data_IF_092419957625
#
_entry.id   IF_092419957625
#
_cell.length_a   1.000
_cell.length_b   1.000
_cell.length_c   1.000
_cell.angle_alpha   90.00
_cell.angle_beta   90.00
_cell.angle_gamma   90.00
#
_symmetry.space_group_name_H-M   'P 1'
#
loop_
_entity.id
_entity.type
_entity.pdbx_description
1 polymer ?
#
# COMPACT_ATOMS: atom_id res chain seq x y z
N UNK A 1 -28.43 81.09 -3.40
CA UNK A 1 -27.14 82.53 -3.12
C UNK A 1 -26.14 81.76 -1.91
N UNK A 2 -25.22 81.07 -2.11
CA UNK A 2 -24.06 81.93 -1.32
C UNK A 2 -23.87 81.31 0.05
N UNK A 3 -23.16 80.39 0.48
CA UNK A 3 -21.90 80.08 0.00
C UNK A 3 -21.35 79.45 1.04
N UNK A 4 -20.05 78.02 0.58
CA UNK A 4 -18.43 78.22 1.03
C UNK A 4 -18.44 77.75 2.18
N UNK A 5 -17.51 76.00 2.00
CA UNK A 5 -16.54 75.73 2.56
C UNK A 5 -15.70 75.98 3.93
N UNK A 6 -15.38 74.30 4.33
CA UNK A 6 -14.54 74.22 5.15
C UNK A 6 -14.75 73.41 6.31
N UNK A 7 -14.46 72.26 6.32
CA UNK A 7 -13.25 71.20 6.29
C UNK A 7 -12.75 71.23 8.00
N UNK A 8 -12.77 69.61 7.97
CA UNK A 8 -12.35 69.48 9.36
C UNK A 8 -13.08 68.69 10.53
N UNK A 9 -13.76 67.66 10.31
CA UNK A 9 -14.52 67.21 11.70
C UNK A 9 -13.49 66.31 12.29
N UNK A 10 -13.07 66.50 13.79
CA UNK A 10 -12.50 65.73 14.64
C UNK A 10 -13.13 64.95 15.14
N UNK A 11 -13.61 63.88 13.96
CA UNK A 11 -14.17 62.37 15.52
C UNK A 11 -13.31 61.79 16.01
N UNK A 12 -13.46 61.77 17.46
CA UNK A 12 -12.92 61.01 18.49
C UNK A 12 -12.11 60.11 18.47
N UNK A 13 -11.34 59.58 18.76
CA UNK A 13 -10.24 57.99 18.69
C UNK A 13 -10.75 57.29 19.44
N UNK A 14 -11.69 56.30 18.57
CA UNK A 14 -12.25 54.63 19.22
C UNK A 14 -10.51 54.42 20.03
N UNK A 15 -10.85 53.92 21.27
CA UNK A 15 -9.85 52.93 21.62
C UNK A 15 -9.42 51.59 20.77
N UNK A 16 -8.47 51.33 20.41
CA UNK A 16 -8.00 50.38 19.34
C UNK A 16 -8.23 49.13 20.66
N UNK A 17 -9.47 48.07 20.65
CA UNK A 17 -9.44 47.45 20.96
C UNK A 17 -8.06 46.42 20.51
N UNK A 18 -7.73 45.32 21.25
CA UNK A 18 -6.47 44.56 21.09
C UNK A 18 -7.19 43.37 19.80
N UNK A 19 -6.22 43.09 18.72
CA UNK A 19 -7.19 42.15 17.95
C UNK A 19 -7.15 40.54 19.10
N UNK A 20 -7.86 39.87 18.83
CA UNK A 20 -8.16 38.51 19.62
C UNK A 20 -7.02 38.21 19.27
N UNK A 21 -5.95 37.72 19.98
CA UNK A 21 -4.99 36.58 19.49
C UNK A 21 -5.54 34.99 19.47
N UNK A 22 -5.32 34.54 18.37
CA UNK A 22 -6.27 33.25 18.15
C UNK A 22 -5.36 32.31 18.94
N UNK A 23 -6.28 32.12 20.24
CA UNK A 23 -5.27 31.09 21.27
C UNK A 23 -4.89 29.65 20.14
N UNK A 24 -4.25 29.12 20.42
CA UNK A 24 -3.39 28.00 20.11
C UNK A 24 -4.42 26.77 20.18
N UNK A 25 -5.07 26.39 19.56
CA UNK A 25 -6.27 25.30 19.19
C UNK A 25 -5.40 24.14 19.96
N UNK A 26 -6.26 23.98 21.18
CA UNK A 26 -5.48 22.15 21.87
C UNK A 26 -5.76 21.77 21.15
N UNK A 27 -4.81 21.18 20.65
CA UNK A 27 -4.60 19.41 19.87
C UNK A 27 -5.40 18.72 21.10
N UNK A 28 -6.41 18.18 20.95
CA UNK A 28 -6.77 16.63 21.24
C UNK A 28 -5.58 15.67 21.06
N UNK A 29 -5.52 14.59 22.21
CA UNK A 29 -4.67 13.71 21.79
C UNK A 29 -5.20 12.99 21.16
N UNK A 30 -4.87 12.28 19.65
CA UNK A 30 -5.05 11.32 18.53
C UNK A 30 -4.90 9.72 19.49
N UNK A 31 -6.29 9.49 19.70
CA UNK A 31 -6.43 8.09 20.32
C UNK A 31 -6.47 7.09 19.39
N UNK A 32 -5.97 5.49 19.77
CA UNK A 32 -6.03 4.47 18.49
C UNK A 32 -7.83 4.35 17.98
N UNK A 33 -7.87 3.66 17.35
CA UNK A 33 -9.19 3.75 17.07
C UNK A 33 -10.21 2.56 18.28
N UNK A 34 -11.31 2.56 18.64
CA UNK A 34 -11.85 1.76 19.41
C UNK A 34 -11.31 0.25 19.24
N UNK A 35 -10.94 -0.38 20.57
CA UNK A 35 -11.09 -1.66 20.44
C UNK A 35 -11.68 -2.87 19.77
N UNK A 36 -13.04 -2.16 19.76
CA UNK A 36 -14.17 -3.14 18.94
C UNK A 36 -13.98 -3.29 17.72
N UNK A 37 -13.34 -1.77 17.29
CA UNK A 37 -13.29 -2.19 15.60
C UNK A 37 -12.29 -3.21 14.97
N UNK A 38 -11.46 -3.58 15.99
CA UNK A 38 -10.11 -4.43 15.53
C UNK A 38 -10.91 -6.06 15.64
N UNK A 39 -12.08 -6.03 16.24
CA UNK A 39 -12.69 -7.52 16.46
C UNK A 39 -13.95 -7.44 16.27
N UNK A 40 -14.55 -6.86 15.62
CA UNK A 40 -16.17 -6.84 15.43
C UNK A 40 -16.34 -7.46 13.72
N UNK A 41 -16.73 -8.43 14.01
CA UNK A 41 -17.29 -8.88 12.32
C UNK A 41 -18.12 -8.02 11.61
N UNK A 42 -18.90 -7.18 11.97
CA UNK A 42 -19.90 -6.53 11.80
C UNK A 42 -19.26 -4.75 11.43
N UNK A 43 -18.04 -4.80 12.28
CA UNK A 43 -17.08 -4.03 11.57
C UNK A 43 -16.26 -4.30 10.45
N UNK A 44 -15.69 -5.22 10.42
CA UNK A 44 -15.19 -6.22 9.07
C UNK A 44 -15.32 -6.11 8.19
N UNK A 45 -17.01 -6.39 7.83
CA UNK A 45 -18.00 -6.60 6.80
C UNK A 45 -18.31 -5.28 6.71
N UNK A 46 -18.46 -4.13 7.19
CA UNK A 46 -18.35 -2.79 6.93
C UNK A 46 -17.38 -1.73 6.41
N UNK A 47 -15.88 -2.37 6.11
CA UNK A 47 -14.83 -2.33 5.82
C UNK A 47 -15.01 -2.76 4.91
N UNK A 48 -14.81 -4.18 4.42
CA UNK A 48 -14.88 -4.89 3.23
C UNK A 48 -15.92 -3.79 2.16
N UNK A 49 -17.12 -3.42 2.57
CA UNK A 49 -17.84 -2.74 1.87
C UNK A 49 -17.54 -1.23 0.96
N UNK A 50 -17.16 -0.82 2.27
CA UNK A 50 -16.84 1.27 1.97
C UNK A 50 -15.48 1.23 1.70
N UNK A 51 -14.21 0.30 2.27
CA UNK A 51 -12.78 0.77 2.01
C UNK A 51 -12.54 -0.17 0.57
N UNK A 52 -12.77 -1.83 0.68
CA UNK A 52 -11.95 -2.88 0.26
C UNK A 52 -12.79 -2.97 -0.73
N UNK A 53 -14.26 -2.80 -1.30
CA UNK A 53 -14.84 -2.78 -2.75
C UNK A 53 -14.66 -1.28 -3.15
N UNK A 54 -14.21 -0.14 -2.87
CA UNK A 54 -14.81 1.63 -3.21
C UNK A 54 -13.08 1.80 -3.53
N UNK A 55 -12.14 1.49 -3.19
CA UNK A 55 -10.57 1.73 -3.01
C UNK A 55 -10.34 1.32 -3.75
N UNK A 56 -8.66 1.97 -4.56
CA UNK A 56 -7.95 1.20 -5.26
C UNK A 56 -7.08 0.51 -4.16
N UNK A 57 -6.80 -0.85 -4.74
CA UNK A 57 -5.70 -1.60 -4.11
C UNK A 57 -4.29 -1.92 -4.59
N UNK A 58 -3.17 -2.31 -4.04
CA UNK A 58 -2.28 -2.23 -4.66
C UNK A 58 -2.09 -3.96 -4.63
N UNK A 59 -1.88 -4.49 -6.05
CA UNK A 59 -2.04 -5.96 -6.26
C UNK A 59 -0.42 -6.57 -6.52
N UNK A 60 0.46 -6.04 -7.19
CA UNK A 60 1.42 -6.44 -7.42
C UNK A 60 2.36 -5.55 -8.69
N UNK A 61 3.84 -6.41 -9.22
CA UNK A 61 4.19 -5.84 -10.27
C UNK A 61 3.72 -6.30 -11.61
N UNK A 62 3.90 -6.06 -12.79
CA UNK A 62 4.02 -6.50 -14.02
C UNK A 62 4.93 -6.92 -14.28
N UNK A 63 6.03 -7.22 -13.33
CA UNK A 63 7.10 -8.26 -13.40
C UNK A 63 6.38 -9.99 -12.96
N UNK A 64 5.07 -9.94 -12.04
CA UNK A 64 4.56 -11.05 -11.85
C UNK A 64 4.00 -11.89 -13.70
N UNK A 65 3.68 -11.25 -14.40
CA UNK A 65 3.16 -11.84 -15.80
C UNK A 65 4.06 -11.39 -16.65
N UNK A 66 4.87 -11.52 -16.75
CA UNK A 66 6.51 -11.42 -18.32
C UNK A 66 6.03 -12.06 -19.38
N UNK A 67 4.88 -12.73 -19.67
CA UNK A 67 4.39 -13.32 -21.20
C UNK A 67 2.83 -13.04 -20.95
N UNK A 68 2.30 -12.95 -22.55
CA UNK A 68 0.79 -13.17 -22.72
C UNK A 68 0.18 -14.71 -21.82
N UNK A 69 -0.41 -14.75 -21.67
CA UNK A 69 -1.56 -15.86 -20.63
C UNK A 69 -0.94 -15.98 -19.67
N UNK A 70 -0.17 -15.46 -18.78
CA UNK A 70 0.69 -15.60 -17.60
C UNK A 70 -0.84 -14.68 -16.84
N UNK A 71 -0.82 -15.33 -15.48
CA UNK A 71 -1.85 -15.02 -14.41
C UNK A 71 -1.50 -14.88 -12.85
N UNK A 72 -1.71 -14.38 -12.14
CA UNK A 72 -1.73 -13.93 -10.97
C UNK A 72 -3.29 -14.02 -10.64
N UNK A 73 -3.13 -14.71 -8.78
CA UNK A 73 -4.29 -14.78 -8.68
C UNK A 73 -4.22 -14.87 -6.83
N UNK A 74 -5.42 -13.68 -6.34
CA UNK A 74 -5.44 -13.52 -5.30
C UNK A 74 -6.75 -13.77 -4.71
N UNK A 75 -6.71 -14.35 -3.38
CA UNK A 75 -8.30 -13.98 -2.36
C UNK A 75 -7.97 -12.44 -1.37
N UNK A 76 -8.63 -11.76 -1.54
CA UNK A 76 -8.71 -10.54 -0.55
C UNK A 76 -10.03 -10.03 -0.38
N UNK A 77 -10.28 -10.36 1.20
CA UNK A 77 -11.56 -9.88 1.86
C UNK A 77 -12.63 -10.57 1.38
N UNK A 78 -12.48 -11.76 0.80
CA UNK A 78 -13.23 -12.68 0.37
C UNK A 78 -13.90 -12.55 -1.20
N UNK A 79 -12.89 -11.55 -1.67
CA UNK A 79 -12.93 -11.43 -3.37
C UNK A 79 -11.76 -12.24 -4.13
N UNK A 80 -12.04 -12.97 -4.98
CA UNK A 80 -11.35 -13.86 -5.72
C UNK A 80 -10.88 -12.94 -6.97
N UNK A 81 -9.58 -12.59 -7.02
CA UNK A 81 -9.12 -11.61 -8.15
C UNK A 81 -8.24 -12.03 -8.63
N UNK A 82 -8.48 -12.60 -10.15
CA UNK A 82 -7.66 -12.72 -11.07
C UNK A 82 -7.18 -11.58 -12.29
N UNK A 83 -5.63 -11.43 -12.21
CA UNK A 83 -4.92 -10.70 -13.16
C UNK A 83 -4.50 -11.72 -13.74
N UNK A 84 -4.85 -11.48 -15.26
CA UNK A 84 -4.31 -11.25 -16.42
C UNK A 84 -3.45 -10.67 -17.48
N UNK A 85 -2.01 -11.03 -18.05
CA UNK A 85 -1.83 -10.17 -19.31
C UNK A 85 -2.37 -10.72 -20.59
N UNK A 86 -2.76 -10.03 -21.60
CA UNK A 86 -3.75 -10.89 -22.40
C UNK A 86 -2.72 -10.92 -24.01
N UNK A 87 -3.36 -11.44 -24.84
CA UNK A 87 -3.26 -11.79 -25.92
C UNK A 87 -2.30 -10.50 -26.70
N UNK A 88 -2.64 -9.05 -26.51
CA UNK A 88 -2.34 -8.02 -26.79
C UNK A 88 -1.16 -7.44 -25.80
N UNK A 89 -1.09 -8.17 -24.92
CA UNK A 89 0.30 -7.27 -23.91
C UNK A 89 -0.85 -6.60 -22.72
N UNK A 90 -2.00 -6.09 -23.05
CA UNK A 90 -2.72 -5.61 -22.07
C UNK A 90 -2.91 -6.11 -20.49
N UNK A 91 -2.90 -5.48 -19.54
CA UNK A 91 -3.14 -6.62 -17.94
C UNK A 91 -4.90 -6.13 -18.16
N UNK A 92 -5.33 -7.09 -17.57
CA UNK A 92 -6.65 -7.44 -17.22
C UNK A 92 -6.85 -7.66 -15.77
N UNK A 93 -8.00 -7.81 -15.29
CA UNK A 93 -8.48 -8.22 -14.01
C UNK A 93 -10.39 -8.38 -13.91
N UNK A 94 -10.30 -9.14 -13.48
CA UNK A 94 -11.62 -10.15 -13.33
C UNK A 94 -11.97 -10.74 -11.53
N UNK A 95 -12.63 -10.71 -11.66
CA UNK A 95 -13.22 -12.21 -10.64
C UNK A 95 -13.42 -13.29 -11.21
N UNK A 96 -12.57 -14.13 -10.60
CA UNK A 96 -12.46 -15.70 -10.54
C UNK A 96 -13.72 -16.84 -10.84
N UNK A 97 -15.08 -16.24 -11.39
CA UNK A 97 -15.94 -16.98 -11.52
C UNK A 97 -17.14 -16.40 -13.11
N UNK A 98 -17.40 -17.52 -13.49
CA UNK A 98 -18.19 -17.30 -14.56
C UNK A 98 -19.90 -16.64 -13.67
N UNK A 99 -20.33 -15.28 -14.30
CA UNK A 99 -21.88 -15.29 -14.59
C UNK A 99 -22.41 -15.93 -14.15
N UNK A 100 -22.92 -16.58 -15.29
CA UNK A 100 -23.50 -17.78 -15.64
C UNK A 100 -23.66 -18.61 -14.79
N UNK A 101 -23.19 -19.90 -14.95
CA UNK A 101 -22.30 -21.40 -14.82
C UNK A 101 -22.25 -20.93 -13.14
N UNK A 102 -21.59 -20.16 -12.99
CA UNK A 102 -20.87 -19.58 -11.38
C UNK A 102 -20.03 -20.62 -11.12
N UNK A 103 -19.30 -21.51 -11.98
CA UNK A 103 -17.58 -22.27 -12.23
C UNK A 103 -16.61 -21.30 -11.77
N UNK A 104 -15.63 -21.71 -11.28
CA UNK A 104 -14.23 -20.84 -11.57
C UNK A 104 -13.46 -21.28 -12.56
N UNK A 105 -12.91 -20.30 -12.76
CA UNK A 105 -11.96 -20.28 -13.84
C UNK A 105 -10.93 -20.84 -13.49
N UNK A 106 -10.24 -20.71 -12.77
CA UNK A 106 -9.10 -21.04 -12.22
C UNK A 106 -9.12 -21.62 -11.20
N UNK A 107 -9.31 -23.02 -11.09
CA UNK A 107 -9.48 -23.97 -9.74
C UNK A 107 -8.11 -23.90 -9.07
N UNK A 108 -7.94 -23.87 -8.35
CA UNK A 108 -6.67 -23.41 -6.88
C UNK A 108 -7.33 -23.21 -5.95
N UNK A 109 -6.46 -23.75 -4.71
CA UNK A 109 -7.20 -23.68 -3.59
C UNK A 109 -6.03 -22.66 -2.66
N UNK A 110 -5.14 -22.51 -3.22
CA UNK A 110 -4.51 -21.88 -2.19
C UNK A 110 -4.79 -19.95 -1.84
N UNK A 111 -4.08 -19.38 -0.82
CA UNK A 111 -4.56 -18.03 -0.83
C UNK A 111 -4.34 -17.06 -2.52
N UNK A 112 -2.60 -17.45 -3.08
CA UNK A 112 -2.25 -16.97 -3.95
C UNK A 112 -2.11 -17.79 -5.23
N UNK A 113 -1.83 -17.45 -6.27
CA UNK A 113 -1.56 -18.69 -7.59
C UNK A 113 -0.99 -17.65 -8.47
N UNK A 114 0.01 -18.07 -9.40
CA UNK A 114 0.66 -17.37 -10.09
C UNK A 114 1.08 -18.54 -11.47
N UNK A 115 0.72 -18.15 -12.60
CA UNK A 115 0.76 -19.53 -13.82
C UNK A 115 0.97 -19.37 -14.99
N UNK A 116 0.97 -20.23 -15.87
CA UNK A 116 0.48 -19.40 -17.10
C UNK A 116 -1.09 -20.47 -17.55
N UNK A 117 -1.86 -19.90 -18.10
CA UNK A 117 -2.63 -20.82 -19.11
C UNK A 117 -2.95 -20.92 -19.98
N UNK A 118 -3.92 -22.23 -20.83
CA UNK A 118 -4.11 -22.11 -22.33
C UNK A 118 -5.41 -21.82 -22.55
N UNK A 119 -5.12 -20.54 -23.70
CA UNK A 119 -6.31 -19.82 -23.77
C UNK A 119 -7.16 -20.85 -24.45
N UNK A 120 -6.60 -21.54 -24.84
CA UNK A 120 -8.01 -23.01 -26.04
C UNK A 120 -8.52 -23.55 -24.79
N UNK A 121 -8.26 -23.92 -23.40
CA UNK A 121 -8.62 -24.68 -21.84
C UNK A 121 -9.82 -23.53 -21.22
N UNK A 122 -9.83 -21.93 -21.58
CA UNK A 122 -10.50 -21.38 -21.03
C UNK A 122 -12.13 -21.16 -21.71
N UNK A 123 -13.16 -22.17 -21.15
CA UNK A 123 -14.68 -22.56 -21.83
C UNK A 123 -15.15 -20.91 -21.68
N UNK A 124 -14.88 -19.83 -20.72
CA UNK A 124 -15.68 -18.93 -20.34
C UNK A 124 -15.55 -17.90 -21.28
N UNK A 125 -16.94 -17.32 -21.93
CA UNK A 125 -16.42 -16.39 -22.61
C UNK A 125 -16.54 -14.95 -21.83
N UNK A 126 -15.80 -13.80 -22.56
CA UNK A 126 -15.29 -12.30 -21.20
C UNK A 126 -17.02 -12.06 -21.58
N UNK A 127 -17.41 -11.80 -22.08
CA UNK A 127 -18.39 -11.41 -21.35
C UNK A 127 -19.36 -11.72 -20.34
N UNK A 128 -19.18 -12.89 -19.98
CA UNK A 128 -19.51 -14.11 -18.82
C UNK A 128 -18.80 -14.38 -17.75
N UNK A 129 -17.54 -13.38 -17.24
CA UNK A 129 -16.97 -12.37 -16.63
C UNK A 129 -16.93 -11.30 -16.02
N UNK A 130 -17.63 -10.95 -14.76
CA UNK A 130 -17.29 -9.83 -13.71
C UNK A 130 -15.63 -8.68 -13.91
N UNK A 131 -15.68 -7.79 -14.58
CA UNK A 131 -14.49 -7.60 -14.70
C UNK A 131 -14.29 -6.51 -13.79
N UNK A 132 -12.93 -6.30 -13.56
CA UNK A 132 -12.24 -5.18 -12.44
C UNK A 132 -11.35 -3.99 -12.89
N UNK A 133 -11.11 -2.52 -12.31
CA UNK A 133 -11.13 -2.14 -13.14
C UNK A 133 -9.70 -1.89 -12.65
N UNK A 134 -8.74 -1.91 -13.51
CA UNK A 134 -7.18 -1.85 -13.64
C UNK A 134 -6.38 -0.60 -14.21
N UNK A 135 -5.75 0.15 -13.15
CA UNK A 135 -4.43 0.78 -13.34
C UNK A 135 -2.73 0.61 -13.56
N UNK A 136 -2.09 0.46 -14.13
CA UNK A 136 -0.85 0.42 -14.22
C UNK A 136 -0.10 1.81 -14.18
N UNK A 137 0.88 2.25 -12.79
CA UNK A 137 1.30 3.50 -12.79
C UNK A 137 2.98 3.22 -13.13
N UNK A 138 3.29 4.67 -12.87
CA UNK A 138 4.63 4.76 -13.91
C UNK A 138 5.86 3.65 -13.65
N UNK A 139 5.54 3.00 -11.92
CA UNK A 139 6.59 2.11 -11.76
C UNK A 139 6.44 1.20 -11.89
N UNK A 140 5.32 0.35 -13.02
CA UNK A 140 4.52 -0.85 -13.06
C UNK A 140 3.82 -1.46 -11.98
N UNK A 141 3.64 -0.76 -11.42
CA UNK A 141 2.24 -1.33 -10.14
C UNK A 141 1.06 -1.64 -10.86
N UNK A 142 0.71 -2.75 -10.55
CA UNK A 142 -1.10 -2.85 -10.74
C UNK A 142 -1.78 -2.72 -9.77
N UNK A 143 -2.62 -2.05 -9.73
CA UNK A 143 -3.67 -1.59 -9.04
C UNK A 143 -5.13 -1.55 -9.83
N UNK A 144 -6.30 -2.40 -8.56
CA UNK A 144 -6.90 -2.96 -9.14
C UNK A 144 -8.43 -2.08 -8.18
N UNK A 145 -9.57 -1.92 -8.69
CA UNK A 145 -11.03 -1.35 -7.75
C UNK A 145 -11.70 -2.22 -8.57
N UNK A 146 -12.46 -2.55 -7.46
CA UNK A 146 -13.85 -3.58 -7.51
C UNK A 146 -14.97 -2.82 -7.47
N UNK A 147 -15.21 -1.72 -7.83
CA UNK A 147 -16.55 -0.92 -8.00
C UNK A 147 -17.31 -1.40 -9.46
N UNK A 148 -18.31 -2.06 -9.20
CA UNK A 148 -19.21 -2.58 -10.50
C UNK A 148 -19.55 -1.55 -11.34
N UNK A 149 -19.56 -0.05 -10.72
CA UNK A 149 -19.87 0.82 -12.03
C UNK A 149 -18.75 0.76 -13.39
N UNK A 150 -19.54 1.33 -14.48
CA UNK A 150 -18.90 1.26 -15.46
C UNK A 150 -17.13 2.15 -15.45
N UNK A 151 -17.42 3.19 -14.18
CA UNK A 151 -16.32 3.17 -14.11
C UNK A 151 -15.89 4.19 -12.74
N UNK A 152 -14.80 3.86 -11.75
CA UNK A 152 -14.50 3.41 -10.49
C UNK A 152 -15.58 5.16 -9.52
N UNK A 153 -15.84 5.21 -8.66
CA UNK A 153 -17.04 6.23 -8.43
C UNK A 153 -15.28 7.52 -7.55
N UNK A 154 -14.61 6.92 -7.34
CA UNK A 154 -13.09 7.20 -7.24
C UNK A 154 -12.12 7.12 -8.37
N UNK A 155 -11.51 8.04 -8.55
CA UNK A 155 -10.51 7.94 -9.53
C UNK A 155 -9.04 7.49 -9.18
N UNK A 156 -8.06 7.03 -9.75
CA UNK A 156 -6.91 6.50 -9.29
C UNK A 156 -6.51 8.09 -8.70
N UNK A 157 -6.28 9.13 -9.83
CA UNK A 157 -5.66 10.23 -9.60
C UNK A 157 -6.08 11.16 -8.53
N UNK A 158 -7.65 11.00 -8.10
CA UNK A 158 -8.01 11.60 -6.88
C UNK A 158 -7.32 11.02 -5.38
N UNK A 159 -7.09 9.70 -5.22
CA UNK A 159 -6.51 9.15 -4.06
C UNK A 159 -4.40 9.15 -3.93
N UNK A 160 -3.96 8.64 -5.01
CA UNK A 160 -2.85 8.44 -5.41
C UNK A 160 -2.44 9.11 -6.32
N UNK A 161 -3.11 10.30 -6.22
CA UNK A 161 -1.82 11.68 -7.17
C UNK A 161 -0.23 11.63 -6.82
N UNK A 162 0.19 11.38 -7.92
CA UNK A 162 2.01 10.98 -7.51
C UNK A 162 2.59 10.70 -6.80
N UNK A 163 1.32 9.28 -6.05
CA UNK A 163 2.00 8.43 -5.41
C UNK A 163 3.47 7.54 -6.21
N UNK A 164 3.27 7.35 -7.30
CA UNK A 164 4.44 6.87 -8.23
C UNK A 164 5.92 7.62 -8.62
N UNK A 165 5.21 8.79 -8.02
CA UNK A 165 6.54 10.20 -8.33
C UNK A 165 7.25 10.76 -6.83
N UNK A 166 7.96 9.76 -6.07
CA UNK A 166 8.72 10.23 -5.19
C UNK A 166 10.07 10.32 -5.34
N UNK A 167 10.51 11.55 -5.19
CA UNK A 167 12.00 11.61 -5.35
C UNK A 167 12.84 10.70 -4.95
N UNK A 168 12.61 10.34 -3.63
CA UNK A 168 13.37 8.77 -2.64
C UNK A 168 13.43 7.89 -3.95
N UNK A 169 12.54 7.38 -5.25
CA UNK A 169 13.11 6.76 -5.95
C UNK A 169 13.89 7.17 -7.22
N UNK A 170 14.44 8.24 -7.18
CA UNK A 170 15.40 8.82 -8.16
C UNK A 170 16.44 7.61 -8.88
N UNK A 171 17.23 6.68 -7.71
CA UNK A 171 18.02 5.34 -7.91
C UNK A 171 17.69 3.91 -8.10
N UNK A 172 15.94 4.28 -8.15
CA UNK A 172 15.44 2.91 -8.42
C UNK A 172 14.93 2.35 -10.01
N UNK A 173 15.06 1.42 -10.41
CA UNK A 173 14.91 0.96 -12.39
C UNK A 173 13.98 -0.32 -11.35
N UNK A 174 12.69 -0.12 -11.17
CA UNK A 174 11.33 -0.84 -10.96
C UNK A 174 11.25 -1.99 -11.66
N UNK A 175 12.19 -2.09 -13.51
CA UNK A 175 11.84 -3.19 -14.04
C UNK A 175 13.06 -3.99 -13.91
N UNK A 176 14.65 -3.62 -13.32
CA UNK A 176 15.31 -4.42 -13.07
C UNK A 176 15.39 -5.06 -11.77
N UNK A 177 14.08 -5.91 -11.87
CA UNK A 177 13.96 -6.88 -10.35
C UNK A 177 13.52 -8.34 -10.87
N UNK A 178 13.98 -9.18 -10.47
CA UNK A 178 12.99 -9.92 -10.64
C UNK A 178 12.76 -11.04 -9.26
N UNK A 179 11.66 -11.70 -9.40
CA UNK A 179 10.74 -12.78 -8.08
C UNK A 179 11.89 -13.34 -7.86
N UNK A 180 12.40 -13.08 -6.66
CA UNK A 180 13.24 -14.60 -5.87
C UNK A 180 12.07 -15.03 -5.48
N UNK A 181 11.00 -15.18 -4.29
CA UNK A 181 10.42 -16.37 -3.52
C UNK A 181 9.21 -15.60 -3.02
N UNK A 182 8.22 -16.16 -3.03
CA UNK A 182 6.97 -15.49 -2.17
C UNK A 182 6.88 -16.57 -0.94
N UNK A 183 6.41 -16.13 0.37
CA UNK A 183 5.98 -16.58 1.41
C UNK A 183 5.13 -15.70 2.11
N UNK A 184 4.54 -16.72 2.85
CA UNK A 184 3.17 -16.04 3.77
C UNK A 184 3.09 -16.49 5.15
N UNK A 185 2.59 -15.10 5.90
CA UNK A 185 2.62 -15.50 7.40
C UNK A 185 0.57 -15.09 8.06
N UNK A 186 0.13 -16.58 8.12
CA UNK A 186 -1.15 -16.59 8.61
C UNK A 186 -1.31 -15.68 10.00
N UNK A 187 -2.24 -15.16 10.33
CA UNK A 187 -2.13 -14.70 11.76
C UNK A 187 -2.76 -14.88 12.38
N UNK A 188 -4.04 -14.26 13.72
CA UNK A 188 -5.07 -14.33 14.69
C UNK A 188 -5.30 -13.13 14.59
N UNK A 189 -4.95 -11.80 13.95
CA UNK A 189 -5.15 -10.57 14.34
C UNK A 189 -6.28 -9.68 13.38
N UNK A 190 -6.53 -8.44 13.50
CA UNK A 190 -7.06 -7.97 12.38
C UNK A 190 -6.01 -7.06 11.29
N UNK A 191 -6.49 -6.50 10.20
CA UNK A 191 -5.03 -6.01 9.06
C UNK A 191 -4.80 -5.01 9.38
N UNK A 192 -5.67 -4.15 10.39
CA UNK A 192 -4.73 -3.00 11.02
C UNK A 192 -4.36 -3.20 11.84
N UNK A 193 -4.57 -3.77 13.01
CA UNK A 193 -2.98 -4.09 13.72
C UNK A 193 -1.75 -4.78 12.92
N UNK A 194 -2.04 -5.09 11.62
CA UNK A 194 -0.32 -5.07 10.83
C UNK A 194 0.07 -4.26 10.52
N UNK A 195 -1.14 -2.87 9.79
CA UNK A 195 -0.67 -1.45 9.03
C UNK A 195 -0.21 -0.67 9.86
N UNK A 196 -0.48 -0.70 11.82
CA UNK A 196 -0.57 -0.01 12.50
C UNK A 196 0.49 -0.41 13.01
N UNK A 197 1.23 -1.68 12.91
CA UNK A 197 2.62 -1.83 13.51
C UNK A 197 3.66 -1.57 12.38
N UNK A 198 3.50 -1.58 10.85
CA UNK A 198 4.32 -1.05 10.25
C UNK A 198 4.07 0.35 10.22
N UNK A 199 3.40 1.20 10.09
CA UNK A 199 3.74 2.85 10.20
C UNK A 199 4.13 3.15 11.38
N UNK A 200 4.55 2.56 12.47
CA UNK A 200 5.65 3.15 13.56
C UNK A 200 6.52 2.12 13.91
N UNK A 201 7.66 3.25 14.73
CA UNK A 201 9.16 2.67 14.86
C UNK A 201 9.52 2.35 16.33
N UNK A 202 8.09 2.60 17.16
CA UNK A 202 8.04 2.77 18.47
C UNK A 202 8.82 1.49 19.19
N UNK A 203 8.29 0.35 18.93
CA UNK A 203 8.96 -1.06 18.76
C UNK A 203 10.37 -1.56 18.30
N UNK A 204 10.80 -0.72 17.61
CA UNK A 204 11.61 -0.92 16.48
C UNK A 204 13.18 -1.19 17.34
N UNK A 205 13.47 0.24 18.51
CA UNK A 205 15.25 0.04 19.36
C UNK A 205 14.63 -1.27 20.41
N UNK A 206 13.22 -2.03 20.66
CA UNK A 206 13.19 -2.95 21.93
C UNK A 206 13.12 -4.51 21.01
N UNK A 207 12.47 -4.28 19.98
CA UNK A 207 12.16 -5.79 19.36
C UNK A 207 13.20 -6.36 18.13
N UNK A 208 14.02 -5.43 17.28
CA UNK A 208 14.36 -5.42 16.35
C UNK A 208 16.47 -5.05 16.73
N UNK A 209 16.43 -6.08 16.58
CA UNK A 209 18.38 -5.86 17.04
C UNK A 209 19.03 -4.89 15.58
N UNK A 210 18.20 -5.71 14.56
CA UNK A 210 18.98 -5.37 13.56
C UNK A 210 19.06 -4.40 12.64
N UNK A 211 17.78 -3.82 13.06
CA UNK A 211 16.97 -2.14 12.18
C UNK A 211 18.34 -1.39 12.18
N UNK A 212 19.00 -0.85 13.16
CA UNK A 212 19.88 -0.01 12.88
C UNK A 212 21.36 0.03 11.84
N UNK A 213 21.12 -1.22 11.78
CA UNK A 213 22.03 -1.70 10.81
C UNK A 213 21.75 -1.28 8.84
N UNK A 214 20.48 -0.96 8.90
CA UNK A 214 19.90 -0.55 7.86
C UNK A 214 19.02 0.85 7.65
N UNK A 215 18.76 1.24 8.76
CA UNK A 215 17.88 2.30 9.12
C UNK A 215 18.51 3.17 10.85
N UNK A 216 18.29 4.56 9.90
CA UNK A 216 19.07 5.50 11.26
C UNK A 216 17.74 5.72 11.68
N UNK A 217 17.04 5.59 12.97
CA UNK A 217 15.94 5.51 13.79
C UNK A 217 16.24 6.67 14.35
N UNK A 218 17.18 8.01 14.50
CA UNK A 218 17.31 8.97 15.12
C UNK A 218 17.13 9.96 14.34
N UNK A 219 16.52 9.43 13.15
CA UNK A 219 16.22 10.60 11.49
C UNK A 219 14.84 10.06 11.33
N UNK A 220 14.35 9.10 11.47
CA UNK A 220 13.05 8.49 11.23
C UNK A 220 11.57 9.32 11.64
N UNK A 221 11.09 9.82 10.17
CA UNK A 221 10.28 10.59 10.42
C UNK A 221 9.25 9.82 9.00
N UNK A 222 8.08 10.45 9.39
CA UNK A 222 6.54 9.89 8.39
C UNK A 222 6.13 10.86 8.17
N UNK A 223 6.15 10.92 6.72
CA UNK A 223 5.35 12.02 5.96
C UNK A 223 3.76 11.49 5.09
N UNK A 224 2.96 11.89 5.99
CA UNK A 224 1.65 11.34 5.39
C UNK A 224 0.80 12.69 4.67
N UNK A 225 0.83 11.77 3.70
CA UNK A 225 0.36 12.31 2.29
C UNK A 225 -1.24 11.08 2.36
N UNK A 226 -2.07 11.66 1.14
CA UNK A 226 -3.18 11.62 0.67
C UNK A 226 -3.28 10.01 0.43
N UNK A 227 -3.64 8.66 1.22
CA UNK A 227 -3.95 7.68 0.91
C UNK A 227 -2.13 7.05 0.76
N UNK A 228 -1.51 7.33 1.05
CA UNK A 228 0.07 6.37 1.45
C UNK A 228 0.65 7.48 2.39
N UNK A 229 1.47 6.66 3.57
CA UNK A 229 2.47 7.13 4.42
C UNK A 229 4.20 6.60 3.82
N UNK A 230 5.21 7.62 3.73
CA UNK A 230 6.34 7.90 3.65
C UNK A 230 7.08 7.73 4.75
N UNK A 231 8.15 6.91 5.18
CA UNK A 231 8.92 6.33 5.96
C UNK A 231 10.31 7.24 5.18
N UNK A 232 10.31 8.16 6.10
CA UNK A 232 11.71 8.83 5.59
C UNK A 232 13.52 8.33 6.77
N UNK A 233 14.36 7.52 6.25
CA UNK A 233 15.73 7.46 7.23
C UNK A 233 16.40 8.07 6.51
N UNK A 234 17.45 9.58 7.19
CA UNK A 234 18.67 10.03 6.38
C UNK A 234 19.55 8.67 6.89
N UNK A 235 20.55 7.97 5.64
CA UNK A 235 21.10 6.99 5.73
C UNK A 235 22.46 7.28 6.41
N UNK A 236 23.14 6.59 7.02
CA UNK A 236 24.56 6.83 7.39
C UNK A 236 25.48 6.65 6.13
N UNK A 237 26.56 7.37 6.49
CA UNK A 237 27.63 7.08 5.04
C UNK A 237 28.16 5.40 5.07
N UNK A 238 27.99 4.65 6.21
CA UNK A 238 28.18 3.21 5.71
C UNK A 238 27.12 2.10 5.26
N UNK A 239 25.71 2.95 5.77
CA UNK A 239 24.70 2.37 5.06
C UNK A 239 24.81 2.43 3.46
N UNK A 240 24.92 3.39 3.02
CA UNK A 240 24.85 4.20 1.45
C UNK A 240 25.94 3.29 0.80
N UNK A 241 27.37 3.16 1.67
CA UNK A 241 28.62 2.46 1.19
C UNK A 241 28.14 0.96 1.18
N UNK A 242 27.90 0.22 1.87
CA UNK A 242 26.88 -1.22 2.19
C UNK A 242 25.44 -1.50 0.96
N UNK A 243 25.11 -0.57 0.25
CA UNK A 243 23.96 -0.12 -0.11
C UNK A 243 22.68 -0.87 0.63
N UNK A 244 22.66 -0.96 1.65
CA UNK A 244 22.04 -1.40 2.37
C UNK A 244 20.25 -0.15 3.13
N UNK A 245 20.57 0.26 1.99
CA UNK A 245 19.64 2.28 2.51
C UNK A 245 18.48 1.59 1.56
N UNK A 246 17.39 1.96 2.01
CA UNK A 246 15.73 1.53 1.69
C UNK A 246 14.70 2.32 1.80
N UNK A 247 13.66 2.63 0.70
CA UNK A 247 12.83 3.81 1.01
C UNK A 247 11.45 3.02 0.97
N UNK A 248 10.85 3.15 2.60
CA UNK A 248 9.33 2.24 2.58
C UNK A 248 8.45 3.10 2.53
N UNK A 249 7.30 2.49 1.90
CA UNK A 249 5.83 3.18 2.03
C UNK A 249 4.99 2.56 2.04
N UNK A 250 3.98 2.43 3.10
CA UNK A 250 2.51 2.30 3.30
C UNK A 250 1.53 3.04 2.18
N UNK A 251 1.23 1.78 1.36
CA UNK A 251 -0.06 2.46 0.81
C UNK A 251 -1.39 1.91 0.71
N UNK A 252 -2.19 2.65 1.49
CA UNK A 252 -3.53 2.64 2.15
C UNK A 252 -4.30 1.39 1.13
N UNK A 253 -5.14 0.21 1.33
CA UNK A 253 -5.48 0.28 2.79
C UNK A 253 -4.24 -1.16 2.73
N UNK A 254 -3.65 -1.97 1.98
CA UNK A 254 -3.54 -3.06 2.23
C UNK A 254 -2.15 -3.85 1.62
N UNK A 255 -1.13 -2.54 1.18
CA UNK A 255 0.15 -3.20 0.93
C UNK A 255 1.12 -1.56 1.63
N UNK A 256 2.66 -2.55 2.12
CA UNK A 256 3.58 -1.72 2.56
C UNK A 256 4.39 -2.58 1.62
N UNK A 257 5.36 -1.31 1.00
CA UNK A 257 6.33 -1.51 0.04
C UNK A 257 7.79 -1.23 1.00
N UNK A 258 9.29 -1.83 0.51
CA UNK A 258 10.24 -1.60 0.74
C UNK A 258 11.10 -1.65 -0.23
N UNK A 259 11.56 -1.05 -1.06
CA UNK A 259 12.71 -0.75 -2.13
C UNK A 259 13.98 -0.01 -1.53
N UNK A 260 14.82 -0.53 -2.51
CA UNK A 260 16.45 -0.71 -2.56
C UNK A 260 16.82 -0.77 -3.51
N UNK A 261 18.29 -0.33 -3.91
CA UNK A 261 19.05 -0.61 -5.13
C UNK A 261 19.31 -2.61 -5.35
N UNK A 262 19.54 -2.91 -4.02
CA UNK A 262 19.47 -4.49 -4.30
C UNK A 262 18.11 -5.26 -4.32
N UNK A 263 17.49 -4.94 -3.33
CA UNK A 263 16.09 -5.81 -2.87
C UNK A 263 14.47 -5.00 -3.18
N UNK A 264 13.72 -5.53 -3.23
CA UNK A 264 11.96 -5.01 -3.04
C UNK A 264 11.57 -5.77 -2.99
N UNK A 265 10.80 -5.55 -1.66
CA UNK A 265 9.73 -6.22 -0.59
C UNK A 265 8.05 -5.91 -1.05
N UNK A 266 7.47 -6.18 -1.48
CA UNK A 266 6.08 -5.95 -1.31
C UNK A 266 5.15 -6.82 -0.28
N UNK A 267 4.91 -6.11 0.57
CA UNK A 267 4.01 -7.10 1.78
C UNK A 267 2.47 -6.82 1.64
N UNK A 268 1.86 -7.62 1.15
CA UNK A 268 0.52 -7.27 1.21
C UNK A 268 -0.09 -7.97 2.74
N UNK A 269 -1.57 -7.23 3.01
CA UNK A 269 -2.56 -7.39 4.06
C UNK A 269 -3.43 -8.36 3.92
N UNK A 270 -3.74 -9.54 3.54
CA UNK A 270 -4.94 -10.10 2.62
C UNK A 270 -6.10 -10.02 3.99
N UNK A 271 -7.21 -9.60 4.34
CA UNK A 271 -7.62 -9.77 5.89
C UNK A 271 -8.83 -11.13 5.01
N UNK A 272 -8.96 -12.16 6.23
CA UNK A 272 -9.96 -12.86 5.69
C UNK A 272 -11.12 -12.85 7.12
N UNK A 273 -10.73 -12.39 7.98
CA UNK A 273 -11.78 -12.13 8.99
C UNK A 273 -11.53 -10.61 9.97
N UNK A 274 -12.26 -10.66 10.87
CA UNK A 274 -12.05 -9.37 11.79
C UNK A 274 -10.94 -9.76 12.44
N UNK A 275 -10.09 -11.17 12.82
CA UNK A 275 -9.25 -11.46 13.66
C UNK A 275 -8.71 -12.30 12.87
N UNK A 276 -8.14 -12.51 11.46
CA UNK A 276 -8.00 -13.18 10.69
C UNK A 276 -7.01 -12.49 9.41
N UNK A 277 -5.77 -12.39 9.16
CA UNK A 277 -5.46 -12.21 7.71
C UNK A 277 -3.92 -12.71 7.91
N UNK A 278 -3.78 -12.74 6.99
CA UNK A 278 -2.34 -13.43 5.85
C UNK A 278 -1.40 -12.01 5.72
N UNK A 279 -0.82 -12.01 6.08
CA UNK A 279 0.55 -11.19 5.54
C UNK A 279 1.16 -12.30 4.19
N UNK A 280 1.29 -11.40 3.37
CA UNK A 280 1.83 -12.30 2.02
C UNK A 280 2.84 -11.21 1.02
N UNK A 281 4.28 -12.09 1.23
CA UNK A 281 5.42 -11.43 0.99
C UNK A 281 5.64 -11.71 -0.56
N UNK A 282 5.86 -10.52 -1.30
CA UNK A 282 7.12 -10.84 -2.82
C UNK A 282 7.87 -10.14 -2.53
N UNK A 283 9.38 -10.99 -2.13
CA UNK A 283 10.55 -10.59 -2.53
C UNK A 283 11.26 -10.89 -4.04
N UNK A 284 11.51 -9.74 -4.52
CA UNK A 284 12.53 -9.45 -5.45
C UNK A 284 13.81 -9.40 -5.19
N UNK A 285 14.74 -10.02 -6.40
CA UNK A 285 16.15 -9.38 -5.99
C UNK A 285 16.55 -8.16 -7.68
N UNK A 286 16.96 -7.57 -7.27
CA UNK A 286 17.64 -6.63 -8.51
C UNK A 286 18.70 -7.22 -9.26
N UNK A 287 18.28 -7.78 -10.50
CA UNK A 287 19.39 -8.47 -11.58
C UNK A 287 20.52 -8.07 -11.63
N UNK A 288 21.22 -6.68 -11.44
CA UNK A 288 22.35 -6.51 -11.14
C UNK A 288 23.37 -6.69 -10.46
N UNK A 289 22.55 -6.72 -9.33
CA UNK A 289 23.18 -7.00 -7.49
C UNK A 289 23.48 -9.07 -7.78
N UNK A 290 24.92 -8.82 -6.79
CA UNK A 290 25.50 -10.01 -6.30
C UNK A 290 24.51 -10.95 -5.71
N UNK A 291 24.04 -11.94 -4.95
CA UNK A 291 23.91 -12.56 -4.39
C UNK A 291 24.23 -12.20 -2.54
N UNK A 292 25.43 -11.99 -2.41
CA UNK A 292 25.63 -11.55 -1.24
C UNK A 292 25.07 -9.90 -0.91
N UNK A 293 25.29 -9.37 -1.91
CA UNK A 293 24.67 -7.59 -1.76
C UNK A 293 23.01 -8.61 -1.63
N UNK A 294 22.30 -9.07 -2.39
CA UNK A 294 20.88 -9.21 -2.00
C UNK A 294 20.90 -9.55 -0.45
N UNK A 295 21.03 -10.69 -0.51
CA UNK A 295 21.26 -11.51 1.52
C UNK A 295 21.34 -10.31 2.43
N UNK A 296 22.65 -9.90 1.95
CA UNK A 296 23.25 -8.98 3.12
C UNK A 296 21.58 -7.89 3.81
N UNK A 297 20.72 -7.51 2.92
CA UNK A 297 19.31 -6.96 3.27
C UNK A 297 18.21 -8.13 3.28
N UNK A 298 17.73 -8.61 2.34
CA UNK A 298 17.13 -9.41 2.38
C UNK A 298 16.95 -10.10 3.57
N UNK A 299 17.78 -11.10 4.41
CA UNK A 299 17.58 -11.76 5.54
C UNK A 299 17.34 -10.98 6.74
N UNK A 300 18.49 -9.52 6.67
CA UNK A 300 17.60 -8.44 8.08
C UNK A 300 16.38 -8.18 8.03
N UNK A 301 15.76 -8.13 6.74
CA UNK A 301 14.40 -7.72 6.49
C UNK A 301 13.57 -8.97 6.95
N UNK A 302 13.82 -10.32 6.72
CA UNK A 302 13.12 -11.86 7.09
C UNK A 302 13.20 -11.80 8.42
N UNK A 303 14.18 -11.20 8.70
CA UNK A 303 14.21 -11.49 10.67
C UNK A 303 13.28 -10.12 11.46
N UNK A 304 13.41 -9.54 10.81
CA UNK A 304 12.54 -8.16 11.19
C UNK A 304 11.28 -8.49 11.04
N UNK A 305 10.94 -8.99 10.03
CA UNK A 305 9.37 -9.25 9.51
C UNK A 305 8.88 -11.01 10.33
N UNK A 306 9.71 -11.57 10.81
CA UNK A 306 9.45 -12.67 12.19
C UNK A 306 9.37 -12.29 13.22
N UNK A 307 10.07 -11.34 13.18
CA UNK A 307 9.59 -10.39 14.87
C UNK A 307 8.60 -10.17 14.98
N UNK A 308 8.07 -9.23 13.94
CA UNK A 308 7.29 -8.38 13.84
C UNK A 308 5.94 -8.88 13.86
N UNK A 309 6.06 -10.32 13.16
CA UNK A 309 4.53 -11.38 13.77
C UNK A 309 4.07 -11.73 15.24
N UNK A 310 5.74 -11.84 15.92
CA UNK A 310 5.04 -11.53 17.54
C UNK A 310 4.41 -10.70 18.51
N UNK A 311 4.76 -9.65 18.25
CA UNK A 311 4.39 -8.49 18.22
C UNK A 311 2.76 -8.09 18.04
N UNK A 312 2.60 -8.44 16.73
CA UNK A 312 0.90 -8.46 15.92
C UNK A 312 -0.26 -9.15 16.46
N UNK A 313 0.53 -10.25 17.70
CA UNK A 313 -0.57 -11.50 18.57
C UNK A 313 -0.54 -11.11 19.62
N UNK A 314 0.05 -10.15 20.31
CA UNK A 314 -0.22 -9.59 21.81
C UNK A 314 -1.16 -8.54 22.16
#
# INVERSE_FOLDING_TARGET
>A
MSGLLGYFSWDKKKPNTPSAEEQPQKQQPVRALPASWYTSPDMYEFERRAIFADRWLFMTSTLRLPSPYTYVRYQFAGYDILIVRDQDGSIKALHNKSKTTKQILIDDTTQEAGGTFDPSSVSTSPEDVFPIHVHIDRNNFIWVNLDASATPSISFDQYFKDVDIQARYAPIDFTNYTLHHIYTLTTTYNWKAAADNFNECYHCPTTHPDIPSFLNLESFDSDLKDGHIQHACAPTQEQVELGVNVHSTYYFPNVSMTVGIHFLMIQHFFPHAADSTTCHYEIYKCRTSSDEEFHRIADMYERVMREDKVLWGC
#
